data_IF_217770855166
#
_entry.id   IF_217770855166
#
_cell.length_a   1.000
_cell.length_b   1.000
_cell.length_c   1.000
_cell.angle_alpha   90.00
_cell.angle_beta   90.00
_cell.angle_gamma   90.00
#
_symmetry.space_group_name_H-M   'P 1'
#
loop_
_entity.id
_entity.type
_entity.pdbx_description
1 polymer ?
#
# COMPACT_ATOMS: atom_id res chain seq x y z
N UNK A 1 7.56 3.40 -9.39
CA UNK A 1 8.28 2.39 -9.23
C UNK A 1 9.72 2.19 -8.60
N UNK A 2 10.87 3.32 -8.91
CA UNK A 2 12.24 3.08 -8.97
C UNK A 2 12.38 3.70 -7.49
N UNK A 3 11.96 4.83 -7.03
CA UNK A 3 11.66 5.19 -5.21
C UNK A 3 10.79 4.44 -4.33
N UNK A 4 10.05 3.46 -4.77
CA UNK A 4 9.34 2.34 -4.41
C UNK A 4 10.65 0.84 -4.07
N UNK A 5 11.60 1.08 -5.20
CA UNK A 5 12.41 -0.22 -5.30
C UNK A 5 13.89 0.30 -4.31
N UNK A 6 13.82 1.46 -4.25
CA UNK A 6 14.93 1.98 -3.43
C UNK A 6 14.50 1.65 -2.24
N UNK A 7 13.30 2.17 -1.58
CA UNK A 7 12.99 2.31 -0.18
C UNK A 7 12.93 0.72 -0.04
N UNK A 8 12.80 -0.72 -0.88
CA UNK A 8 13.05 -1.86 -0.30
C UNK A 8 13.93 -2.14 -0.12
N UNK A 9 14.71 -2.21 -0.86
CA UNK A 9 16.17 -2.26 -0.94
C UNK A 9 16.80 -1.53 0.62
N UNK A 10 16.71 -0.49 0.62
CA UNK A 10 17.28 0.48 1.92
C UNK A 10 16.32 -0.40 3.22
N UNK A 11 15.17 -0.48 3.11
CA UNK A 11 14.63 -1.64 4.40
C UNK A 11 14.97 -2.83 5.15
N UNK A 12 15.44 -3.62 3.60
CA UNK A 12 16.58 -4.78 4.15
C UNK A 12 18.11 -4.52 3.78
N UNK A 13 18.22 -3.31 4.23
CA UNK A 13 19.67 -3.20 4.18
C UNK A 13 20.57 -3.34 5.66
N UNK A 14 19.62 -3.32 6.78
CA UNK A 14 20.06 -4.01 8.22
C UNK A 14 20.46 -5.55 8.52
N UNK A 15 20.15 -6.35 7.49
CA UNK A 15 20.07 -8.13 7.47
C UNK A 15 21.66 -7.92 7.09
N UNK A 16 22.03 -7.21 5.90
CA UNK A 16 23.42 -7.97 5.74
C UNK A 16 24.20 -6.84 5.87
N UNK A 17 24.59 -5.40 6.35
CA UNK A 17 25.36 -4.64 6.75
C UNK A 17 25.56 -4.84 8.25
N UNK A 18 25.62 -5.49 8.67
CA UNK A 18 25.69 -5.85 10.05
C UNK A 18 27.48 -7.26 10.27
N UNK A 19 27.46 -7.28 8.81
CA UNK A 19 28.40 -8.21 8.66
C UNK A 19 29.93 -7.83 8.32
N UNK A 20 29.68 -7.47 7.01
CA UNK A 20 30.41 -6.47 6.50
C UNK A 20 29.69 -5.38 5.45
N UNK A 21 30.64 -3.92 5.87
CA UNK A 21 29.75 -2.88 4.93
C UNK A 21 30.11 -3.02 3.77
N UNK A 22 30.68 -3.26 3.38
CA UNK A 22 31.20 -3.03 1.31
C UNK A 22 30.09 -4.25 1.31
N UNK A 23 30.03 -5.56 1.33
CA UNK A 23 29.08 -6.75 1.07
C UNK A 23 27.46 -6.55 0.87
N UNK A 24 27.40 -5.62 2.68
CA UNK A 24 26.20 -4.80 2.43
C UNK A 24 25.68 -3.57 1.28
N UNK A 25 26.46 -2.88 1.16
CA UNK A 25 26.03 -1.99 -0.27
C UNK A 25 26.07 -2.74 -1.53
N UNK A 26 27.03 -3.57 -1.75
CA UNK A 26 26.56 -4.31 -2.93
C UNK A 26 25.15 -4.89 -2.97
N UNK A 27 25.15 -5.74 -1.78
CA UNK A 27 23.35 -6.51 -2.22
C UNK A 27 22.17 -5.26 -2.06
N UNK A 28 22.46 -4.03 -1.49
CA UNK A 28 21.74 -2.92 -1.37
C UNK A 28 21.51 -2.83 -2.57
N UNK A 29 22.54 -3.02 -3.67
CA UNK A 29 22.66 -2.04 -4.86
C UNK A 29 21.72 -3.39 -6.03
N UNK A 30 22.24 -4.72 -5.30
CA UNK A 30 21.67 -6.16 -6.36
C UNK A 30 20.52 -5.61 -6.15
N UNK A 31 19.77 -5.58 -5.07
CA UNK A 31 18.26 -5.86 -4.27
C UNK A 31 17.70 -4.71 -5.36
N UNK A 32 18.36 -3.29 -5.19
CA UNK A 32 17.70 -2.59 -5.86
C UNK A 32 17.67 -2.81 -7.74
N UNK A 33 18.52 -3.10 -7.93
CA UNK A 33 18.49 -3.15 -9.30
C UNK A 33 17.44 -4.40 -9.51
N UNK A 34 17.17 -5.56 -9.17
CA UNK A 34 16.28 -6.64 -8.92
C UNK A 34 14.92 -5.85 -9.27
N UNK A 35 14.70 -5.23 -8.24
CA UNK A 35 13.61 -4.45 -8.21
C UNK A 35 13.05 -3.80 -9.13
N UNK A 36 14.26 -2.84 -9.56
CA UNK A 36 14.00 -1.66 -10.61
C UNK A 36 13.71 -1.92 -11.91
N UNK A 37 14.78 -3.36 -12.30
CA UNK A 37 14.51 -4.34 -13.57
C UNK A 37 14.00 -5.03 -13.59
N UNK A 38 12.69 -5.52 -12.49
CA UNK A 38 11.95 -6.76 -12.80
C UNK A 38 11.10 -6.75 -13.90
N UNK A 39 10.66 -7.44 -15.19
CA UNK A 39 10.21 -7.74 -16.14
C UNK A 39 9.00 -7.30 -15.83
N UNK A 40 8.22 -7.62 -15.07
CA UNK A 40 6.65 -7.14 -14.73
C UNK A 40 6.53 -6.02 -14.61
N UNK A 41 7.48 -5.22 -14.22
CA UNK A 41 7.56 -3.72 -14.03
C UNK A 41 7.68 -3.28 -15.19
N UNK A 42 7.92 -3.81 -16.22
CA UNK A 42 8.04 -2.68 -17.20
C UNK A 42 7.66 -3.60 -18.80
N UNK A 43 6.98 -4.34 -18.85
CA UNK A 43 6.60 -5.37 -20.10
C UNK A 43 5.13 -5.36 -20.20
N UNK A 44 4.32 -4.52 -19.00
CA UNK A 44 2.84 -5.04 -19.26
C UNK A 44 2.13 -3.63 -19.43
N UNK A 45 3.11 -2.19 -18.37
CA UNK A 45 2.19 -1.38 -18.68
C UNK A 45 3.11 -0.16 -18.49
N UNK A 46 4.43 0.12 -19.47
CA UNK A 46 4.88 1.28 -19.44
C UNK A 46 4.59 2.33 -20.39
N UNK A 47 3.66 1.84 -21.55
CA UNK A 47 2.96 3.12 -22.40
C UNK A 47 1.58 3.27 -22.47
N UNK A 48 1.38 2.90 -20.85
CA UNK A 48 -0.06 3.22 -20.51
C UNK A 48 -0.22 4.02 -19.17
N UNK A 49 -0.71 5.20 -19.63
CA UNK A 49 -0.87 6.12 -18.28
C UNK A 49 -2.21 5.43 -17.47
N UNK A 50 -2.10 4.47 -16.63
CA UNK A 50 -3.50 3.73 -16.15
C UNK A 50 -2.82 3.64 -14.88
N UNK A 51 -3.51 4.03 -13.87
CA UNK A 51 -3.95 3.66 -12.24
C UNK A 51 -3.12 2.16 -11.79
N UNK A 52 -3.36 1.26 -12.73
CA UNK A 52 -2.70 0.17 -12.62
C UNK A 52 -1.23 0.17 -12.26
N UNK A 53 -0.53 1.06 -12.79
CA UNK A 53 0.74 1.00 -12.78
C UNK A 53 1.25 1.73 -11.73
N UNK A 54 0.63 2.38 -11.01
CA UNK A 54 0.86 2.91 -9.77
C UNK A 54 0.98 2.21 -8.50
N UNK A 55 -0.18 1.91 -8.40
CA UNK A 55 -0.31 0.65 -7.25
C UNK A 55 0.39 -0.57 -7.15
N UNK A 56 1.16 -1.04 -7.90
CA UNK A 56 2.17 -2.27 -7.04
C UNK A 56 3.25 -1.17 -6.27
N UNK A 57 3.69 -0.35 -7.51
CA UNK A 57 4.29 0.59 -6.42
C UNK A 57 3.63 0.92 -4.63
N UNK A 58 2.77 1.32 -4.65
CA UNK A 58 2.53 1.96 -3.63
C UNK A 58 2.15 0.56 -2.52
N UNK A 59 1.59 -0.26 -2.88
CA UNK A 59 1.88 -1.87 -2.25
C UNK A 59 3.43 -1.59 -2.00
N UNK A 60 4.49 -2.06 -2.93
CA UNK A 60 5.74 -1.91 -2.60
C UNK A 60 6.52 -0.86 -1.18
N UNK A 61 5.62 0.01 -1.32
CA UNK A 61 5.70 1.24 -0.05
C UNK A 61 5.27 0.62 1.04
N UNK A 62 4.24 0.28 1.08
CA UNK A 62 3.75 0.05 2.26
C UNK A 62 4.84 -0.96 2.81
N UNK A 63 4.62 -2.24 2.07
CA UNK A 63 5.59 -3.67 2.98
C UNK A 63 6.83 -3.31 3.22
N UNK A 64 7.56 -2.55 2.35
CA UNK A 64 8.47 -1.93 2.38
C UNK A 64 8.76 -0.96 3.44
N UNK A 65 8.31 -0.15 3.70
CA UNK A 65 7.82 0.71 5.18
C UNK A 65 7.40 0.00 6.07
N UNK A 66 7.08 -1.14 6.24
CA UNK A 66 6.60 -1.91 7.36
C UNK A 66 7.98 -2.44 7.88
N UNK A 67 8.28 -3.21 6.94
CA UNK A 67 9.46 -4.15 7.31
C UNK A 67 10.90 -3.04 7.83
N UNK A 68 11.12 -2.13 7.20
CA UNK A 68 11.71 -0.98 7.16
C UNK A 68 11.63 -0.43 8.34
N UNK A 69 10.71 0.10 9.33
CA UNK A 69 10.12 0.18 10.39
C UNK A 69 10.62 -1.11 11.66
N UNK A 70 10.02 -2.40 11.44
CA UNK A 70 10.42 -3.55 12.07
C UNK A 70 11.62 -3.96 12.17
N UNK A 71 12.51 -3.92 11.38
CA UNK A 71 13.82 -4.00 11.28
C UNK A 71 14.91 -3.24 12.15
N UNK A 72 14.18 -2.10 12.19
CA UNK A 72 15.03 -0.83 13.16
C UNK A 72 14.64 -0.81 14.00
N UNK A 73 13.08 -1.16 14.25
CA UNK A 73 12.65 -0.87 16.15
C UNK A 73 13.16 -2.21 16.82
N UNK A 74 14.10 -3.31 16.19
CA UNK A 74 14.78 -4.46 17.00
C UNK A 74 15.91 -4.05 16.96
N UNK A 75 16.95 -3.08 16.53
CA UNK A 75 17.95 -3.37 16.70
C UNK A 75 18.55 -2.85 17.95
N UNK A 76 19.47 -2.65 18.07
CA UNK A 76 20.12 -2.40 19.57
C UNK A 76 20.16 -0.86 19.63
N UNK A 77 20.55 -0.08 18.49
CA UNK A 77 21.08 0.90 18.29
C UNK A 77 19.54 1.99 18.18
N UNK A 78 19.19 2.98 18.55
CA UNK A 78 18.11 3.74 17.93
C UNK A 78 18.32 4.11 16.47
N UNK A 79 17.23 3.86 15.76
CA UNK A 79 17.15 4.21 14.72
C UNK A 79 16.13 5.16 14.34
N UNK A 80 15.61 5.85 13.62
CA UNK A 80 14.24 7.00 12.93
C UNK A 80 13.91 5.83 12.29
N UNK A 81 12.22 6.25 13.15
CA UNK A 81 11.20 4.72 12.84
C UNK A 81 10.43 5.87 11.44
N UNK A 82 10.17 7.14 11.45
CA UNK A 82 9.34 8.10 11.34
C UNK A 82 9.56 7.68 9.65
N UNK A 83 10.50 7.56 9.18
CA UNK A 83 10.50 7.80 7.04
C UNK A 83 9.93 6.21 6.73
N UNK A 84 9.85 5.48 7.46
CA UNK A 84 9.55 4.20 7.40
C UNK A 84 7.75 4.29 7.21
N UNK A 85 7.54 4.53 8.53
CA UNK A 85 5.90 4.66 8.80
C UNK A 85 5.50 5.58 7.64
N UNK A 86 6.51 7.10 7.61
CA UNK A 86 5.58 7.68 6.28
C UNK A 86 5.41 7.16 5.08
N UNK A 87 6.29 6.53 4.30
CA UNK A 87 6.33 5.45 3.59
C UNK A 87 5.43 4.55 3.47
N UNK A 88 5.05 3.85 4.65
CA UNK A 88 4.37 2.73 4.71
C UNK A 88 2.96 3.43 5.06
N UNK A 89 2.46 4.84 5.55
CA UNK A 89 1.41 5.36 5.47
C UNK A 89 1.13 6.16 4.39
N UNK A 90 1.75 6.51 3.22
CA UNK A 90 1.89 7.06 1.93
C UNK A 90 1.44 5.55 1.39
N UNK A 91 2.15 4.60 1.47
CA UNK A 91 1.74 3.55 0.24
C UNK A 91 0.44 3.12 0.38
N UNK A 92 -0.55 2.83 1.98
CA UNK A 92 -1.49 2.52 1.98
C UNK A 92 -2.76 3.77 1.91
N UNK A 93 -2.17 4.70 2.37
CA UNK A 93 -3.40 5.46 1.61
C UNK A 93 -3.66 6.15 0.16
N UNK A 94 -2.51 5.84 -0.21
CA UNK A 94 -2.56 6.34 -1.36
C UNK A 94 -2.60 5.38 -2.34
N UNK A 95 -2.48 3.82 -2.00
CA UNK A 95 -2.94 2.68 -2.76
C UNK A 95 -4.50 2.04 -2.14
N UNK A 96 -4.84 2.92 -1.29
CA UNK A 96 -6.64 2.77 -1.26
C UNK A 96 -7.14 3.33 -2.27
N UNK A 97 -6.78 4.64 -2.38
CA UNK A 97 -6.91 5.73 -2.82
C UNK A 97 -6.68 5.85 -4.32
N UNK A 98 -6.26 4.94 -4.77
CA UNK A 98 -5.93 4.71 -5.75
C UNK A 98 -7.11 3.84 -6.61
N UNK A 99 -7.42 2.45 -6.07
CA UNK A 99 -8.25 1.88 -6.75
C UNK A 99 -9.61 1.24 -5.62
N UNK A 100 -10.70 1.18 -6.28
CA UNK A 100 -11.74 1.22 -5.67
C UNK A 100 -11.87 -0.60 -5.01
N UNK A 101 -11.31 -1.59 -5.62
CA UNK A 101 -11.39 -2.57 -5.15
C UNK A 101 -9.85 -2.97 -4.11
N UNK A 102 -9.75 -1.83 -3.97
CA UNK A 102 -7.77 -1.87 -3.01
C UNK A 102 -8.49 -2.50 -1.26
N UNK A 103 -9.69 -2.05 -1.07
CA UNK A 103 -10.33 -2.58 0.40
C UNK A 103 -10.16 -4.24 0.34
N UNK A 104 -10.48 -5.36 -0.64
CA UNK A 104 -10.44 -6.24 -1.17
C UNK A 104 -9.37 -7.19 -0.94
N UNK A 105 -8.18 -6.50 -1.42
CA UNK A 105 -7.11 -6.74 -1.56
C UNK A 105 -6.24 -6.68 -0.56
N UNK A 106 -5.60 -4.66 -0.98
CA UNK A 106 -4.55 -4.18 0.12
C UNK A 106 -4.83 -4.75 1.34
N UNK A 107 -6.01 -4.17 1.91
CA UNK A 107 -6.20 -4.33 3.25
C UNK A 107 -6.06 -5.55 4.03
N UNK A 108 -6.51 -6.69 3.53
CA UNK A 108 -6.13 -8.11 4.37
C UNK A 108 -4.60 -8.44 4.08
N UNK A 109 -4.14 -8.18 3.24
CA UNK A 109 -2.44 -8.03 3.36
C UNK A 109 -1.37 -6.99 4.37
N UNK A 110 -1.93 -5.99 4.38
CA UNK A 110 -1.73 -5.09 4.95
C UNK A 110 -2.20 -5.30 6.80
N UNK A 111 -2.87 -5.84 7.01
CA UNK A 111 -3.19 -6.15 8.23
C UNK A 111 -2.65 -7.72 8.73
N UNK A 112 -2.23 -8.65 7.79
CA UNK A 112 -1.19 -10.00 7.92
C UNK A 112 -0.03 -9.19 8.04
N UNK A 113 0.51 -8.70 7.64
CA UNK A 113 1.90 -7.89 7.48
C UNK A 113 1.83 -7.37 9.21
N UNK A 114 0.84 -6.59 9.29
CA UNK A 114 0.88 -5.48 10.48
C UNK A 114 0.68 -6.69 11.82
N UNK A 115 0.43 -7.65 11.25
CA UNK A 115 0.07 -9.07 12.26
C UNK A 115 1.13 -9.70 12.93
N UNK A 116 2.24 -9.90 11.43
CA UNK A 116 3.45 -10.46 11.96
C UNK A 116 4.65 -9.47 12.19
N UNK A 117 4.27 -7.90 11.84
CA UNK A 117 5.19 -7.48 12.67
C UNK A 117 4.60 -7.29 14.09
N UNK A 118 3.89 -7.30 14.39
CA UNK A 118 3.43 -7.09 15.72
C UNK A 118 3.57 -8.32 16.86
N UNK A 119 3.57 -9.53 15.98
CA UNK A 119 4.77 -10.63 17.15
C UNK A 119 5.73 -10.15 17.21
N UNK A 120 6.43 -10.17 16.02
CA UNK A 120 7.92 -10.14 16.12
C UNK A 120 8.55 -8.78 16.99
N UNK A 121 7.57 -7.37 17.12
CA UNK A 121 7.17 -6.57 18.14
C UNK A 121 7.30 -6.86 19.49
N UNK A 122 6.28 -7.32 19.59
CA UNK A 122 5.77 -8.10 21.25
C UNK A 122 6.90 -9.28 21.92
N UNK A 123 7.34 -10.17 20.97
CA UNK A 123 8.63 -10.99 21.14
C UNK A 123 9.71 -10.15 21.58
N UNK A 124 10.05 -9.04 21.18
CA UNK A 124 11.39 -8.28 21.66
C UNK A 124 10.69 -6.71 22.61
N UNK A 125 9.76 -6.90 22.99
CA UNK A 125 9.07 -6.23 23.83
C UNK A 125 9.15 -4.17 23.15
N UNK A 126 9.12 -4.21 22.15
CA UNK A 126 8.74 -2.97 21.54
C UNK A 126 7.53 -2.33 21.17
N UNK A 127 7.01 -1.89 22.93
CA UNK A 127 6.00 -1.20 22.69
C UNK A 127 5.68 -0.28 22.10
N UNK A 128 6.65 1.10 21.80
CA UNK A 128 6.57 2.26 21.38
C UNK A 128 6.59 2.06 20.17
N UNK A 129 7.44 1.29 19.03
CA UNK A 129 6.97 0.61 18.14
C UNK A 129 5.60 0.05 18.01
N UNK A 130 5.38 -0.92 18.50
CA UNK A 130 3.95 -1.53 18.01
C UNK A 130 2.87 -0.77 18.16
N UNK A 131 3.11 0.36 19.09
CA UNK A 131 2.34 1.29 19.23
C UNK A 131 1.93 2.04 17.64
N UNK A 132 3.60 2.60 16.90
CA UNK A 132 3.82 3.24 15.61
C UNK A 132 3.52 2.58 14.91
N UNK A 133 2.92 1.32 14.65
CA UNK A 133 2.99 0.74 13.28
C UNK A 133 1.05 1.10 13.04
N UNK A 134 0.80 1.52 13.78
CA UNK A 134 -0.73 2.06 13.66
C UNK A 134 -0.66 3.35 13.10
N UNK A 135 0.04 4.16 13.00
CA UNK A 135 0.63 5.58 12.02
C UNK A 135 0.01 5.25 10.73
N UNK A 136 0.53 4.03 9.73
CA UNK A 136 -0.20 4.13 8.46
C UNK A 136 -1.79 4.00 8.46
N UNK A 137 -2.29 3.03 9.33
CA UNK A 137 -3.58 3.34 9.20
C UNK A 137 -4.71 4.96 9.81
N UNK A 138 -4.01 5.21 10.51
CA UNK A 138 -4.41 6.18 10.23
C UNK A 138 -4.24 7.58 9.31
N UNK A 139 -2.97 7.99 8.76
CA UNK A 139 -2.68 8.39 7.65
C UNK A 139 -4.12 7.70 6.50
N UNK A 140 -4.30 6.52 6.52
CA UNK A 140 -5.15 6.44 5.69
C UNK A 140 -6.53 6.56 6.12
N UNK A 141 -6.84 6.61 7.33
CA UNK A 141 -7.91 7.41 7.26
C UNK A 141 -7.87 8.69 7.12
N UNK A 142 -7.13 9.57 7.59
CA UNK A 142 -6.85 10.67 7.17
C UNK A 142 -6.92 11.34 5.71
N UNK A 143 -6.37 10.12 4.73
CA UNK A 143 -6.86 10.33 3.68
C UNK A 143 -8.16 10.25 3.37
N UNK A 144 -8.85 9.16 3.37
CA UNK A 144 -10.09 8.90 3.10
C UNK A 144 -11.38 9.67 3.78
N UNK A 145 -10.92 10.47 4.70
CA UNK A 145 -12.06 11.83 5.54
C UNK A 145 -11.29 12.85 4.63
N UNK A 146 -10.19 12.88 4.53
CA UNK A 146 -9.94 14.02 3.38
C UNK A 146 -10.74 13.90 2.03
N UNK A 147 -10.35 12.94 1.40
CA UNK A 147 -11.51 13.00 0.24
C UNK A 147 -12.88 13.05 0.31
N UNK A 148 -13.48 11.79 0.88
CA UNK A 148 -14.66 12.16 1.30
C UNK A 148 -15.59 13.64 2.02
N UNK A 149 -14.70 14.22 2.80
CA UNK A 149 -15.20 16.01 3.17
C UNK A 149 -14.73 16.67 1.21
N UNK A 150 -14.14 16.45 0.67
CA UNK A 150 -13.63 17.48 -0.77
C UNK A 150 -15.08 16.90 -1.24
N UNK A 151 -14.94 15.51 -1.71
CA UNK A 151 -16.28 15.31 -2.23
C UNK A 151 -17.66 15.81 -2.22
N UNK A 152 -17.94 15.84 -0.63
CA UNK A 152 -19.01 16.84 0.14
C UNK A 152 -19.17 18.13 -0.21
N UNK A 153 -17.95 18.86 -0.12
CA UNK A 153 -17.78 20.21 -0.58
C UNK A 153 -18.51 20.71 -1.59
N UNK A 154 -17.76 20.03 -2.64
CA UNK A 154 -18.21 20.39 -4.21
C UNK A 154 -18.94 19.56 -4.84
N UNK A 155 -19.57 18.38 -4.48
CA UNK A 155 -20.39 17.34 -4.78
C UNK A 155 -21.93 17.53 -4.27
N UNK A 156 -21.76 17.79 -2.87
CA UNK A 156 -22.77 17.41 -1.69
C UNK A 156 -22.82 16.06 -1.19
N UNK A 157 -22.42 15.08 -2.02
CA UNK A 157 -22.01 13.91 -1.57
C UNK A 157 -21.00 13.42 -0.84
N UNK A 158 -21.13 12.70 0.80
CA UNK A 158 -20.21 12.22 1.55
C UNK A 158 -19.70 10.82 1.61
N UNK A 159 -18.80 10.37 -0.11
CA UNK A 159 -18.49 9.30 -0.40
C UNK A 159 -16.92 9.44 -1.03
N UNK A 160 -16.21 7.72 -0.68
CA UNK A 160 -15.25 7.90 -1.68
C UNK A 160 -15.43 7.93 -2.97
N UNK A 161 -16.21 7.03 -3.93
CA UNK A 161 -16.56 6.74 -4.80
C UNK A 161 -17.96 6.62 -4.90
N UNK A 162 -18.25 7.26 -6.16
CA UNK A 162 -19.75 6.99 -6.63
C UNK A 162 -20.28 5.52 -7.16
N UNK A 163 -19.00 4.99 -7.37
CA UNK A 163 -19.18 3.29 -8.31
C UNK A 163 -19.76 1.97 -7.26
N UNK A 164 -19.19 2.17 -5.54
CA UNK A 164 -19.43 1.48 -4.99
C UNK A 164 -20.78 1.71 -3.64
N UNK A 165 -20.70 3.73 -3.50
CA UNK A 165 -21.60 4.18 -2.37
C UNK A 165 -22.74 4.52 -3.24
N UNK A 166 -22.82 5.21 -4.21
CA UNK A 166 -23.58 6.07 -4.90
C UNK A 166 -24.63 5.67 -5.72
N UNK A 167 -25.55 6.67 -6.27
CA UNK A 167 -26.46 6.64 -6.83
C UNK A 167 -26.38 5.67 -7.81
N UNK A 168 -24.61 5.66 -8.53
CA UNK A 168 -24.47 4.31 -9.46
C UNK A 168 -24.85 3.34 -9.21
N UNK A 169 -24.24 2.92 -7.65
CA UNK A 169 -24.03 1.45 -7.73
C UNK A 169 -25.81 1.17 -7.01
N UNK A 170 -26.54 2.34 -7.32
CA UNK A 170 -28.01 1.88 -6.82
C UNK A 170 -28.77 1.53 -8.14
N UNK A 171 -28.51 2.49 -8.79
CA UNK A 171 -29.09 2.24 -10.94
C UNK A 171 -28.62 0.45 -11.01
N UNK A 172 -27.47 0.54 -10.74
CA UNK A 172 -26.59 -0.94 -11.59
C UNK A 172 -27.61 -1.82 -11.05
N UNK A 173 -27.73 -1.59 -9.47
CA UNK A 173 -28.15 -2.65 -8.87
C UNK A 173 -29.76 -3.10 -9.35
N UNK A 174 -30.39 -1.48 -9.51
CA UNK A 174 -31.52 -1.77 -10.46
C UNK A 174 -32.07 -2.26 -11.59
N UNK A 175 -30.86 -2.01 -12.43
CA UNK A 175 -30.66 -2.43 -13.81
C UNK A 175 -30.37 -3.84 -13.82
N UNK A 176 -29.87 -4.46 -13.02
CA UNK A 176 -29.84 -5.93 -12.51
C UNK A 176 -30.71 -6.39 -12.43
N UNK A 177 -31.91 -6.04 -11.67
CA UNK A 177 -33.15 -6.60 -11.30
C UNK A 177 -34.63 -6.45 -12.19
N UNK A 178 -34.15 -6.01 -13.61
CA UNK A 178 -35.32 -6.68 -14.34
C UNK A 178 -35.13 -7.34 -15.47
N UNK A 179 -36.16 -7.81 -14.99
CA UNK A 179 -36.72 -9.36 -15.84
C UNK A 179 -36.94 -8.87 -17.12
N UNK A 180 -36.12 -9.52 -18.35
CA UNK A 180 -36.49 -8.88 -19.92
C UNK A 180 -37.39 -10.43 -20.27
N UNK A 181 -38.50 -10.70 -19.91
CA UNK A 181 -39.41 -11.63 -20.71
C UNK A 181 -38.92 -11.98 -22.00
N UNK A 182 -38.13 -11.40 -22.75
CA UNK A 182 -38.00 -11.22 -24.02
C UNK A 182 -36.14 -12.08 -23.81
N UNK A 183 -36.96 -13.32 -24.18
CA UNK A 183 -35.82 -14.30 -24.60
C UNK A 183 -35.48 -14.07 -26.25
N UNK A 184 -34.72 -12.99 -26.80
CA UNK A 184 -34.26 -12.64 -28.24
C UNK A 184 -33.25 -13.22 -28.26
N UNK A 185 -33.10 -14.04 -29.03
CA UNK A 185 -31.60 -14.87 -29.52
C UNK A 185 -31.00 -13.08 -30.37
N UNK A 186 -29.73 -13.09 -29.96
CA UNK A 186 -28.62 -12.01 -30.45
C UNK A 186 -28.81 -12.37 -31.69
N UNK A 187 -28.68 -11.83 -32.63
CA UNK A 187 -28.50 -11.56 -33.97
C UNK A 187 -27.10 -11.27 -33.72
#
# INVERSE_FOLDING_TARGET
>A
WCGAALTAAFAFSPLWRKKDPEQGRVLTLALFAVLAFLPSSWASYTLRVYRDNIFPALCLYFFAGMAGMALRAVQEKPAPLWPWLAAAGAGLACGYLDREDAGLFLLPFAAAATGIVAVVLVGKRRWRALAAQLIPYVMLGAGVLTFCTLNYTHYGVFALSDFSEGSFAAAMGAMMRVDTDSDKPYL
#
